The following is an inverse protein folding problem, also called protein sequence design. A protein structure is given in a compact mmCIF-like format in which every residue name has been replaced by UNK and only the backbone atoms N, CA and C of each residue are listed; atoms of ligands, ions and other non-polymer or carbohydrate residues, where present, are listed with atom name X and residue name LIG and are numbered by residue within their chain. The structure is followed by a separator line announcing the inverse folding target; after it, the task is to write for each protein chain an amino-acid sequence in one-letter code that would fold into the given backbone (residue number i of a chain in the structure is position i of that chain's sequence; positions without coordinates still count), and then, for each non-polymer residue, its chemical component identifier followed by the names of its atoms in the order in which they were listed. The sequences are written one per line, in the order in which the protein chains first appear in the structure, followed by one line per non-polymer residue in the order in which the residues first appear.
data_IF_178485616346
#
_entry.id   IF_178485616346
#
_cell.length_a   1.000
_cell.length_b   1.000
_cell.length_c   1.000
_cell.angle_alpha   90.00
_cell.angle_beta   90.00
_cell.angle_gamma   90.00
#
_symmetry.space_group_name_H-M   'P 1'
#
loop_
_entity.id
_entity.type
_entity.pdbx_description
1 polymer ?
#
# COMPACT_ATOMS: atom_id res chain seq x y z
N UNK A 1 -2.13 -7.96 7.31
CA UNK A 1 -1.46 -6.86 7.55
C UNK A 1 -2.99 -5.90 7.56
N UNK A 2 -2.83 -4.45 8.30
CA UNK A 2 -4.06 -3.81 7.85
C UNK A 2 -4.23 -2.35 7.29
N UNK A 3 -4.66 -2.36 6.34
CA UNK A 3 -4.70 -1.17 5.24
C UNK A 3 -5.59 -0.22 5.80
N UNK A 4 -4.69 0.75 6.08
CA UNK A 4 -5.49 1.96 6.46
C UNK A 4 -5.77 3.37 5.57
N UNK A 5 -5.11 2.81 4.19
CA UNK A 5 -5.55 3.90 2.63
C UNK A 5 -4.48 3.56 1.59
N UNK A 6 -5.11 3.62 0.82
CA UNK A 6 -4.63 3.77 -0.41
C UNK A 6 -5.15 4.99 -1.30
N UNK A 7 -3.84 5.69 -2.11
CA UNK A 7 -3.71 6.56 -3.13
C UNK A 7 -3.24 5.59 -4.04
N UNK A 8 -4.57 5.64 -5.34
CA UNK A 8 -4.92 4.96 -6.15
C UNK A 8 -3.37 5.13 -7.68
N UNK A 9 -3.29 5.99 -7.55
CA UNK A 9 -2.22 6.54 -8.37
C UNK A 9 -0.97 7.64 -7.89
N UNK A 10 0.17 7.33 -7.87
CA UNK A 10 1.32 7.86 -7.44
C UNK A 10 2.41 8.09 -8.53
N UNK A 11 3.19 9.19 -8.73
CA UNK A 11 4.27 9.38 -9.49
C UNK A 11 5.77 9.75 -8.93
N UNK A 12 5.71 9.70 -7.38
CA UNK A 12 6.87 10.20 -6.46
C UNK A 12 7.10 9.41 -5.58
N UNK A 13 6.13 8.32 -4.99
CA UNK A 13 6.45 7.76 -4.06
C UNK A 13 7.12 6.08 -4.75
N UNK A 14 7.49 6.32 -6.08
CA UNK A 14 7.80 5.21 -6.88
C UNK A 14 8.31 5.89 -7.94
N UNK A 15 9.45 6.80 -8.07
CA UNK A 15 10.09 7.87 -9.21
C UNK A 15 10.74 6.52 -10.06
N UNK A 16 9.55 7.18 -11.32
CA UNK A 16 10.14 6.52 -13.21
C UNK A 16 9.01 5.44 -12.88
N UNK A 17 7.91 5.31 -12.62
CA UNK A 17 7.29 4.38 -12.02
C UNK A 17 5.64 4.72 -11.83
N UNK A 18 4.37 4.44 -13.08
CA UNK A 18 3.45 5.04 -12.83
C UNK A 18 2.55 3.86 -11.28
N UNK A 19 2.77 4.51 -10.16
CA UNK A 19 2.57 3.29 -9.19
C UNK A 19 1.16 4.09 -8.53
N UNK A 20 0.94 3.20 -7.05
CA UNK A 20 -0.19 3.42 -6.14
C UNK A 20 0.84 3.15 -5.00
N UNK A 21 0.06 4.15 -4.24
CA UNK A 21 0.36 3.67 -2.44
C UNK A 21 -0.04 3.55 -1.97
N UNK A 22 0.15 2.03 -1.07
CA UNK A 22 -1.21 1.51 0.05
C UNK A 22 -0.18 1.72 1.54
N UNK A 23 -1.04 2.49 1.84
CA UNK A 23 -0.62 2.88 3.68
C UNK A 23 -1.47 1.83 4.58
N UNK A 24 -0.16 1.52 5.12
CA UNK A 24 -0.33 0.75 6.40
C UNK A 24 -0.73 1.24 7.72
N UNK A 25 -1.56 0.61 8.71
CA UNK A 25 -1.86 0.86 10.04
C UNK A 25 -0.87 0.77 10.88
N UNK A 26 -0.81 1.15 11.74
CA UNK A 26 0.75 1.10 13.14
C UNK A 26 1.78 1.76 12.91
N UNK A 27 2.58 2.25 13.55
CA UNK A 27 3.93 2.82 13.95
C UNK A 27 4.51 2.83 15.32
N UNK A 28 5.70 2.52 15.75
CA UNK A 28 6.64 2.70 16.60
C UNK A 28 6.65 3.92 16.82
N UNK A 29 6.40 4.79 16.04
CA UNK A 29 7.10 6.17 16.66
C UNK A 29 6.23 6.84 16.41
N UNK A 30 5.78 7.98 17.60
CA UNK A 30 5.20 9.36 17.61
C UNK A 30 6.24 10.70 17.39
N UNK A 31 5.74 10.93 15.83
CA UNK A 31 6.51 11.74 15.93
C UNK A 31 5.81 12.71 15.65
N UNK A 32 6.05 14.23 16.18
CA UNK A 32 5.31 15.60 16.46
C UNK A 32 4.60 15.97 15.35
N UNK A 33 5.36 15.79 13.91
CA UNK A 33 5.59 15.82 12.27
C UNK A 33 4.85 14.82 11.62
N UNK A 34 3.97 14.00 12.13
CA UNK A 34 3.46 12.87 11.64
C UNK A 34 2.15 13.50 10.34
N UNK A 35 2.26 13.10 9.39
CA UNK A 35 1.63 13.39 8.28
C UNK A 35 0.27 12.76 8.48
N UNK A 36 0.29 11.68 9.14
CA UNK A 36 -0.44 10.33 8.81
C UNK A 36 -1.32 10.05 10.47
N UNK A 37 -1.63 10.68 10.98
CA UNK A 37 -1.70 10.43 12.53
C UNK A 37 -3.10 9.61 12.72
N UNK A 38 -3.83 9.26 11.44
CA UNK A 38 -5.31 8.67 11.48
C UNK A 38 -4.29 7.04 10.90
N UNK A 39 -3.62 6.98 10.84
CA UNK A 39 -2.65 5.45 11.06
C UNK A 39 -1.69 5.06 12.23
N UNK A 40 -2.18 5.82 13.28
CA UNK A 40 -0.58 5.74 14.36
C UNK A 40 -1.19 5.75 15.62
N UNK A 41 -2.67 7.13 15.62
CA UNK A 41 -3.09 7.25 17.32
C UNK A 41 -4.03 6.49 17.26
N UNK A 42 -4.31 6.11 18.12
CA UNK A 42 -5.32 4.45 18.33
C UNK A 42 -6.69 5.61 18.77
N UNK A 43 -7.21 6.46 19.04
CA UNK A 43 -8.25 7.39 18.77
C UNK A 43 -8.58 7.59 17.87
N UNK A 44 -7.47 7.89 16.35
CA UNK A 44 -8.00 8.29 15.09
C UNK A 44 -8.27 7.09 14.15
N UNK A 45 -7.40 5.86 14.34
CA UNK A 45 -7.42 5.25 13.54
C UNK A 45 -9.23 4.63 13.56
N UNK A 46 -9.80 4.64 15.25
CA UNK A 46 -11.01 4.04 15.17
C UNK A 46 -12.37 4.57 14.51
N UNK A 47 -11.61 6.17 14.07
CA UNK A 47 -12.33 6.79 13.37
C UNK A 47 -12.71 6.09 11.55
N UNK A 48 -11.31 5.49 11.80
CA UNK A 48 -11.35 5.37 9.90
C UNK A 48 -11.81 3.37 9.90
N UNK A 49 -12.21 3.05 8.94
CA UNK A 49 -12.73 1.76 8.69
C UNK A 49 -11.40 1.40 7.54
N UNK A 50 -10.71 0.08 7.89
CA UNK A 50 -9.56 -0.59 7.09
C UNK A 50 -10.27 -1.00 6.03
N UNK A 51 -9.17 -0.29 4.99
CA UNK A 51 -9.26 -1.37 3.69
C UNK A 51 -9.15 -2.56 3.42
N UNK A 52 -10.54 -3.53 3.26
CA UNK A 52 -10.35 -4.98 3.22
C UNK A 52 -9.13 -5.37 2.26
N UNK A 53 -8.52 -6.26 2.82
CA UNK A 53 -7.25 -6.83 1.48
C UNK A 53 -8.01 -7.50 0.40
N UNK A 54 -9.40 -7.93 0.16
CA UNK A 54 -9.76 -8.37 -1.09
C UNK A 54 -9.92 -7.42 -1.83
N UNK A 55 -10.67 -6.31 -1.50
CA UNK A 55 -10.81 -4.75 -2.22
C UNK A 55 -9.35 -4.74 -2.80
N UNK A 56 -8.07 -4.40 -2.15
CA UNK A 56 -6.75 -4.16 -2.26
C UNK A 56 -6.59 -4.69 -3.43
N UNK A 57 -6.01 -6.11 -3.39
CA UNK A 57 -6.01 -6.90 -4.32
C UNK A 57 -6.74 -7.06 -5.80
N UNK A 58 -7.93 -6.79 -5.66
CA UNK A 58 -8.93 -7.06 -6.43
C UNK A 58 -8.73 -5.57 -7.18
N UNK A 59 -8.04 -4.35 -6.74
CA UNK A 59 -7.79 -3.23 -7.12
C UNK A 59 -6.18 -3.59 -7.93
N UNK A 60 -5.04 -3.80 -7.42
CA UNK A 60 -3.85 -4.41 -7.91
C UNK A 60 -4.19 -5.36 -9.15
N UNK A 61 -5.04 -6.17 -9.64
CA UNK A 61 -5.15 -6.98 -10.25
C UNK A 61 -5.99 -6.18 -11.62
N UNK A 62 -6.98 -5.58 -10.90
CA UNK A 62 -7.27 -4.68 -11.85
C UNK A 62 -6.34 -3.63 -13.19
N UNK A 63 -5.34 -2.71 -12.46
CA UNK A 63 -4.66 -1.69 -12.58
C UNK A 63 -3.45 -2.37 -12.85
N UNK A 64 -2.71 -3.75 -12.54
CA UNK A 64 -1.72 -4.24 -12.56
C UNK A 64 -1.76 -5.69 -13.62
N UNK A 65 -2.97 -5.44 -14.36
CA UNK A 65 -3.51 -7.36 -15.11
C UNK A 65 -2.63 -6.69 -16.81
N UNK A 66 -1.76 -7.56 -17.27
CA UNK A 66 -1.15 -7.32 -19.01
C UNK A 66 -2.35 -7.28 -19.40
N UNK A 67 -3.31 -8.05 -19.22
CA UNK A 67 -4.24 -8.85 -20.30
C UNK A 67 -5.42 -7.12 -20.75
N UNK A 68 -5.01 -6.59 -19.91
CA UNK A 68 -6.40 -4.78 -19.78
C UNK A 68 -5.45 -4.29 -20.63
N UNK A 69 -5.69 -3.23 -21.73
CA UNK A 69 -5.63 -2.34 -22.38
C UNK A 69 -5.31 -1.07 -21.34
N UNK A 70 -5.92 -1.03 -20.39
CA UNK A 70 -6.53 -0.01 -19.11
C UNK A 70 -5.77 0.11 -17.87
N UNK A 71 -4.40 -1.62 -18.05
CA UNK A 71 -3.51 -1.15 -16.97
C UNK A 71 -2.59 -0.27 -17.03
N UNK A 72 -2.76 0.80 -15.98
CA UNK A 72 -1.72 1.50 -16.05
C UNK A 72 -0.89 2.00 -14.97
N UNK A 73 -0.96 0.56 -13.96
CA UNK A 73 0.00 0.79 -12.90
C UNK A 73 1.13 -0.19 -13.47
N UNK A 74 2.39 0.41 -12.73
CA UNK A 74 3.82 -0.14 -13.09
C UNK A 74 4.25 -0.97 -11.63
N UNK A 75 3.79 -0.64 -10.04
CA UNK A 75 4.44 -0.81 -9.26
C UNK A 75 3.69 -0.42 -8.22
N UNK A 76 3.65 -0.77 -6.94
CA UNK A 76 3.04 -0.73 -5.39
C UNK A 76 4.57 -0.19 -4.75
N UNK A 77 3.83 1.16 -3.90
CA UNK A 77 4.54 1.33 -3.15
C UNK A 77 4.24 1.75 -1.74
N UNK A 78 5.10 1.26 -0.76
CA UNK A 78 4.33 0.68 0.78
C UNK A 78 4.87 1.53 1.50
N UNK A 79 3.99 2.38 2.23
CA UNK A 79 4.32 3.31 3.04
C UNK A 79 2.90 3.54 4.53
N UNK A 80 2.95 4.19 4.84
CA UNK A 80 1.69 4.51 5.83
C UNK A 80 2.51 4.89 6.93
N UNK A 81 1.81 4.01 8.59
CA UNK A 81 3.03 4.50 10.07
C UNK A 81 4.24 4.12 9.87
N UNK A 82 4.63 2.54 10.27
CA UNK A 82 5.83 2.35 9.90
C UNK A 82 5.70 0.70 9.22
N UNK A 83 6.14 0.40 7.76
CA UNK A 83 5.65 -0.68 7.25
C UNK A 83 6.52 -1.55 8.16
N UNK A 84 7.49 -1.23 8.01
CA UNK A 84 8.46 -2.84 9.03
C UNK A 84 8.23 -3.29 10.38
N UNK A 85 7.00 -3.00 11.03
CA UNK A 85 6.54 -3.58 12.05
C UNK A 85 5.13 -4.60 11.87
N UNK A 86 4.99 -4.93 10.59
CA UNK A 86 4.25 -6.06 9.87
C UNK A 86 5.23 -7.12 9.60
N UNK A 87 5.24 -7.96 10.41
CA UNK A 87 5.95 -9.09 10.20
C UNK A 87 5.95 -9.90 9.07
N UNK A 88 4.41 -9.88 8.39
CA UNK A 88 4.03 -10.52 7.68
C UNK A 88 4.38 -9.86 6.17
N UNK A 89 4.83 -8.71 5.81
CA UNK A 89 5.28 -7.82 5.35
C UNK A 89 5.86 -8.47 3.65
N UNK A 90 7.15 -9.00 4.28
CA UNK A 90 7.97 -9.79 3.22
C UNK A 90 7.39 -10.65 2.47
N UNK A 91 6.50 -11.79 3.08
CA UNK A 91 5.42 -12.62 2.46
C UNK A 91 4.59 -12.02 2.15
N UNK A 92 3.87 -11.16 1.64
CA UNK A 92 2.97 -10.47 0.52
C UNK A 92 3.77 -9.85 -0.20
N UNK A 93 5.02 -9.06 0.15
CA UNK A 93 5.56 -8.93 -1.20
C UNK A 93 6.23 -9.65 -2.10
N UNK A 94 6.53 -10.88 -1.56
CA UNK A 94 6.99 -12.14 -2.27
C UNK A 94 5.61 -13.11 -3.15
N UNK A 95 4.27 -13.19 -2.51
CA UNK A 95 3.32 -13.37 -3.13
C UNK A 95 2.92 -13.13 -4.31
N UNK A 96 2.89 -11.11 -3.88
CA UNK A 96 2.28 -10.15 -5.18
C UNK A 96 3.27 -10.27 -6.23
N UNK A 97 4.86 -10.62 -6.15
CA UNK A 97 6.14 -10.27 -6.90
C UNK A 97 5.50 -11.97 -7.82
N UNK A 98 5.16 -12.67 -7.73
CA UNK A 98 4.65 -13.64 -8.86
C UNK A 98 3.36 -13.43 -9.57
N UNK A 99 2.26 -12.48 -9.23
CA UNK A 99 1.19 -12.37 -9.34
C UNK A 99 1.22 -10.71 -10.65
N UNK A 100 2.22 -10.31 -10.11
CA UNK A 100 3.09 -8.42 -10.59
C UNK A 100 3.23 -8.76 -12.15
N UNK A 101 3.05 -10.18 -12.77
CA UNK A 101 4.00 -10.16 -14.07
C UNK A 101 5.25 -9.41 -14.29
N UNK A 102 6.21 -8.95 -13.54
CA UNK A 102 7.52 -8.60 -13.75
C UNK A 102 7.58 -6.95 -13.05
N UNK A 103 5.92 -6.51 -12.63
CA UNK A 103 6.21 -5.30 -11.69
C UNK A 103 6.70 -5.04 -10.29
N UNK A 104 7.20 -4.57 -9.80
CA UNK A 104 8.37 -4.14 -8.88
C UNK A 104 7.61 -3.45 -7.04
N UNK A 105 8.13 -3.65 -5.88
CA UNK A 105 7.61 -3.30 -5.02
C UNK A 105 9.00 -2.21 -4.36
N UNK A 106 8.51 -1.19 -4.33
CA UNK A 106 8.91 -0.09 -3.11
C UNK A 106 8.82 0.09 -2.08
#
# INVERSE_FOLDING_TARGET
MIIGGLQKLTLIDYPGKIACTVFLQGCNYRCPFCYNPELVLREEIKKHLPIPEKDFFQFLKQGLSPDNDSSHLEGVSIGGGEPFINQDLPTYCRKDAKNLHGKTLN
#
